data_IF_780007828099
#
_entry.id   IF_780007828099
#
_cell.length_a   1.000
_cell.length_b   1.000
_cell.length_c   1.000
_cell.angle_alpha   90.00
_cell.angle_beta   90.00
_cell.angle_gamma   90.00
#
_symmetry.space_group_name_H-M   'P 1'
#
loop_
_entity.id
_entity.type
_entity.pdbx_description
1 polymer ?
2 non-polymer ?
3 non-polymer ?
4 non-polymer ?
5 non-polymer ?
6 non-polymer ?
7 water ?
#
# COMPACT_ATOMS: atom_id res chain seq x y z
N UNK A 1 15.92 -15.83 19.12
CA UNK A 1 14.75 -16.33 18.40
C UNK A 1 13.53 -16.42 19.29
N UNK A 2 12.47 -15.73 18.90
CA UNK A 2 11.30 -15.51 19.72
C UNK A 2 10.15 -15.18 18.79
N UNK A 3 8.96 -15.71 19.05
CA UNK A 3 7.79 -15.43 18.21
C UNK A 3 6.61 -14.82 18.99
N UNK A 4 6.87 -14.20 20.13
CA UNK A 4 5.80 -13.50 20.84
C UNK A 4 5.96 -12.00 20.55
N UNK A 5 4.83 -11.31 20.58
CA UNK A 5 4.84 -9.87 20.54
C UNK A 5 5.15 -9.32 21.94
N UNK A 6 5.89 -8.23 21.99
CA UNK A 6 5.99 -7.46 23.21
C UNK A 6 4.63 -6.92 23.62
N UNK A 7 4.51 -6.50 24.89
CA UNK A 7 3.24 -5.91 25.32
C UNK A 7 2.94 -4.65 24.52
N UNK A 8 3.98 -3.91 24.21
CA UNK A 8 3.87 -2.71 23.40
C UNK A 8 3.35 -3.05 22.00
N UNK A 9 3.91 -4.09 21.37
CA UNK A 9 3.44 -4.53 20.05
C UNK A 9 2.00 -5.03 20.10
N UNK A 10 1.68 -5.82 21.11
CA UNK A 10 0.31 -6.29 21.26
C UNK A 10 -0.68 -5.13 21.40
N UNK A 11 -0.31 -4.11 22.19
CA UNK A 11 -1.20 -2.96 22.37
C UNK A 11 -1.42 -2.21 21.07
N UNK A 12 -0.36 -2.05 20.28
CA UNK A 12 -0.45 -1.37 19.00
C UNK A 12 -1.44 -2.11 18.10
N UNK A 13 -1.28 -3.44 18.01
CA UNK A 13 -2.18 -4.27 17.19
C UNK A 13 -3.62 -4.17 17.69
N UNK A 14 -3.83 -4.37 19.00
CA UNK A 14 -5.20 -4.42 19.48
C UNK A 14 -5.88 -3.07 19.35
N UNK A 15 -5.15 -1.98 19.60
CA UNK A 15 -5.76 -0.67 19.46
C UNK A 15 -6.16 -0.39 18.00
N UNK A 16 -5.28 -0.75 17.07
CA UNK A 16 -5.60 -0.56 15.66
C UNK A 16 -6.78 -1.43 15.22
N UNK A 17 -6.85 -2.67 15.72
CA UNK A 17 -7.92 -3.57 15.34
C UNK A 17 -9.24 -3.03 15.84
N UNK A 18 -9.24 -2.52 17.09
CA UNK A 18 -10.46 -1.93 17.63
C UNK A 18 -10.93 -0.75 16.81
N UNK A 19 -10.02 0.13 16.41
CA UNK A 19 -10.39 1.26 15.58
C UNK A 19 -10.93 0.76 14.26
N UNK A 20 -10.22 -0.18 13.63
CA UNK A 20 -10.70 -0.64 12.35
C UNK A 20 -12.09 -1.24 12.46
N UNK A 21 -12.36 -2.04 13.51
CA UNK A 21 -13.67 -2.66 13.67
C UNK A 21 -14.74 -1.65 14.05
N UNK A 22 -14.46 -0.84 15.04
CA UNK A 22 -15.50 0.01 15.64
C UNK A 22 -15.73 1.32 14.92
N UNK A 23 -14.76 1.82 14.14
CA UNK A 23 -14.88 3.09 13.46
C UNK A 23 -14.95 2.88 11.96
N UNK A 24 -13.94 2.17 11.39
CA UNK A 24 -13.93 2.10 9.91
C UNK A 24 -14.90 1.07 9.34
N UNK A 25 -15.07 -0.06 10.02
CA UNK A 25 -15.90 -1.13 9.49
C UNK A 25 -17.38 -0.84 9.61
N UNK A 26 -17.75 0.07 10.50
CA UNK A 26 -19.16 0.31 10.82
C UNK A 26 -19.62 0.99 9.52
N UNK A 27 -20.74 0.59 8.97
CA UNK A 27 -21.29 1.21 7.77
C UNK A 27 -20.49 1.00 6.49
N UNK A 28 -19.49 0.12 6.55
CA UNK A 28 -18.64 -0.06 5.36
C UNK A 28 -19.44 -0.60 4.18
N UNK A 29 -20.40 -1.48 4.42
CA UNK A 29 -21.12 -2.05 3.27
C UNK A 29 -21.81 -0.98 2.46
N UNK A 30 -22.44 -0.01 3.13
CA UNK A 30 -23.06 1.07 2.37
C UNK A 30 -22.04 1.85 1.57
N UNK A 31 -20.90 2.16 2.17
CA UNK A 31 -19.91 2.92 1.41
C UNK A 31 -19.41 2.12 0.23
N UNK A 32 -19.12 0.85 0.45
CA UNK A 32 -18.62 0.01 -0.64
C UNK A 32 -19.65 -0.08 -1.77
N UNK A 33 -20.92 -0.28 -1.42
CA UNK A 33 -21.98 -0.37 -2.46
C UNK A 33 -22.03 0.86 -3.33
N UNK A 34 -21.84 2.02 -2.72
CA UNK A 34 -21.93 3.31 -3.40
C UNK A 34 -20.59 3.78 -3.94
N UNK A 35 -19.53 2.99 -3.78
CA UNK A 35 -18.18 3.34 -4.27
C UNK A 35 -17.69 4.63 -3.64
N UNK A 36 -17.98 4.80 -2.36
CA UNK A 36 -17.62 6.01 -1.64
C UNK A 36 -16.31 5.81 -0.90
N UNK A 37 -15.41 6.78 -1.05
CA UNK A 37 -14.24 6.91 -0.23
C UNK A 37 -14.56 8.09 0.66
N UNK A 38 -14.77 7.81 1.95
CA UNK A 38 -15.18 8.85 2.89
C UNK A 38 -13.96 9.64 3.35
N UNK A 39 -13.82 10.87 2.87
CA UNK A 39 -12.61 11.59 3.29
C UNK A 39 -12.67 11.96 4.76
N UNK A 40 -13.87 12.12 5.33
CA UNK A 40 -13.90 12.39 6.77
C UNK A 40 -13.42 11.20 7.57
N UNK A 41 -13.82 9.99 7.18
CA UNK A 41 -13.34 8.80 7.82
C UNK A 41 -11.84 8.59 7.57
N UNK A 42 -11.41 8.84 6.33
CA UNK A 42 -10.01 8.74 6.01
C UNK A 42 -9.19 9.64 6.94
N UNK A 43 -9.65 10.86 7.14
CA UNK A 43 -8.87 11.80 7.98
C UNK A 43 -8.85 11.35 9.45
N UNK A 44 -9.95 10.75 9.93
CA UNK A 44 -9.93 10.22 11.30
C UNK A 44 -8.94 9.09 11.46
N UNK A 45 -8.89 8.21 10.45
CA UNK A 45 -7.94 7.12 10.47
C UNK A 45 -6.52 7.65 10.40
N UNK A 46 -6.27 8.61 9.51
CA UNK A 46 -4.94 9.17 9.42
C UNK A 46 -4.50 9.73 10.77
N UNK A 47 -5.36 10.52 11.37
CA UNK A 47 -5.02 11.17 12.65
C UNK A 47 -4.91 10.18 13.80
N UNK A 48 -5.68 9.08 13.75
CA UNK A 48 -5.52 8.04 14.77
C UNK A 48 -4.11 7.48 14.78
N UNK A 49 -3.44 7.41 13.63
CA UNK A 49 -2.09 6.93 13.62
C UNK A 49 -1.74 6.19 12.35
N UNK A 50 -2.72 5.96 11.45
CA UNK A 50 -2.37 5.17 10.25
C UNK A 50 -1.55 5.97 9.24
N UNK A 51 -1.52 7.30 9.35
CA UNK A 51 -0.64 8.10 8.50
C UNK A 51 0.68 8.45 9.19
N UNK A 52 1.02 7.77 10.31
CA UNK A 52 2.20 8.16 11.09
C UNK A 52 3.46 7.32 10.80
N UNK A 53 3.39 6.01 10.96
CA UNK A 53 4.55 5.17 10.65
C UNK A 53 5.78 5.59 11.46
N UNK A 54 6.93 5.69 10.80
CA UNK A 54 8.18 6.04 11.48
C UNK A 54 8.35 7.51 11.79
N UNK A 55 7.37 8.36 11.46
CA UNK A 55 7.57 9.80 11.61
C UNK A 55 7.74 10.14 13.08
N UNK A 56 8.69 11.03 13.36
CA UNK A 56 9.00 11.44 14.72
C UNK A 56 7.87 12.27 15.37
N UNK A 57 7.97 12.36 16.70
CA UNK A 57 7.05 13.16 17.49
C UNK A 57 7.05 14.62 17.05
N UNK A 58 8.20 15.12 16.57
CA UNK A 58 8.31 16.50 16.12
C UNK A 58 7.28 16.85 15.05
N UNK A 59 6.85 15.85 14.28
CA UNK A 59 5.91 16.11 13.20
C UNK A 59 4.58 15.40 13.43
N UNK A 60 4.31 14.91 14.65
CA UNK A 60 3.03 14.33 14.99
C UNK A 60 3.02 12.83 15.00
N UNK A 61 4.14 12.18 14.73
CA UNK A 61 4.17 10.72 14.72
C UNK A 61 4.60 10.11 16.04
N UNK A 62 4.66 8.77 16.06
CA UNK A 62 5.04 8.02 17.26
C UNK A 62 6.31 7.21 17.07
N UNK A 63 7.02 7.46 15.99
CA UNK A 63 8.31 6.86 15.76
C UNK A 63 8.22 5.35 15.85
N UNK A 64 7.27 4.80 15.11
CA UNK A 64 7.17 3.34 14.99
C UNK A 64 8.26 2.78 14.07
N UNK A 65 8.71 1.55 14.37
CA UNK A 65 9.59 0.86 13.45
C UNK A 65 8.74 0.20 12.38
N UNK A 66 9.41 -0.54 11.47
CA UNK A 66 8.71 -1.21 10.36
C UNK A 66 7.84 -2.33 10.89
N UNK A 67 8.31 -3.09 11.87
CA UNK A 67 7.46 -4.18 12.37
C UNK A 67 6.23 -3.62 13.06
N UNK A 68 6.36 -2.55 13.86
CA UNK A 68 5.18 -1.97 14.51
C UNK A 68 4.19 -1.44 13.48
N UNK A 69 4.69 -0.81 12.43
CA UNK A 69 3.84 -0.22 11.40
C UNK A 69 3.11 -1.34 10.71
N UNK A 70 3.83 -2.44 10.43
CA UNK A 70 3.19 -3.59 9.78
C UNK A 70 2.12 -4.20 10.65
N UNK A 71 2.36 -4.31 11.96
CA UNK A 71 1.33 -4.82 12.87
C UNK A 71 0.07 -3.95 12.82
N UNK A 72 0.22 -2.61 12.87
CA UNK A 72 -0.92 -1.73 12.78
C UNK A 72 -1.71 -1.98 11.52
N UNK A 73 -1.00 -2.14 10.40
CA UNK A 73 -1.70 -2.28 9.13
C UNK A 73 -2.31 -3.67 9.01
N UNK A 74 -1.66 -4.70 9.56
CA UNK A 74 -2.28 -6.02 9.60
C UNK A 74 -3.61 -5.95 10.32
N UNK A 75 -3.63 -5.25 11.46
CA UNK A 75 -4.87 -5.11 12.21
C UNK A 75 -5.96 -4.40 11.41
N UNK A 76 -5.56 -3.36 10.68
CA UNK A 76 -6.47 -2.64 9.79
C UNK A 76 -7.04 -3.57 8.74
N UNK A 77 -6.19 -4.41 8.15
CA UNK A 77 -6.73 -5.30 7.10
C UNK A 77 -7.66 -6.39 7.65
N UNK A 78 -7.41 -6.86 8.89
CA UNK A 78 -8.31 -7.84 9.50
C UNK A 78 -9.60 -7.20 9.99
N UNK A 79 -9.51 -5.97 10.47
CA UNK A 79 -10.63 -5.34 11.14
C UNK A 79 -11.65 -4.64 10.27
N UNK A 80 -11.29 -4.17 9.08
CA UNK A 80 -12.18 -3.37 8.25
C UNK A 80 -12.34 -4.00 6.87
N UNK A 81 -13.59 -4.20 6.44
CA UNK A 81 -13.84 -4.65 5.07
C UNK A 81 -13.51 -3.62 4.03
N UNK A 82 -13.38 -2.35 4.43
CA UNK A 82 -13.23 -1.27 3.45
C UNK A 82 -11.75 -1.17 3.08
N UNK A 83 -11.31 -2.17 2.31
CA UNK A 83 -9.90 -2.24 1.96
C UNK A 83 -9.52 -1.13 0.97
N UNK A 84 -10.45 -0.63 0.16
CA UNK A 84 -10.12 0.51 -0.70
C UNK A 84 -9.69 1.72 0.13
N UNK A 85 -10.46 2.03 1.19
CA UNK A 85 -10.05 3.13 2.05
C UNK A 85 -8.69 2.83 2.69
N UNK A 86 -8.49 1.58 3.17
CA UNK A 86 -7.23 1.26 3.84
C UNK A 86 -6.07 1.37 2.86
N UNK A 87 -6.28 0.90 1.63
CA UNK A 87 -5.21 1.00 0.64
C UNK A 87 -4.86 2.47 0.38
N UNK A 88 -5.90 3.32 0.26
CA UNK A 88 -5.67 4.75 0.02
C UNK A 88 -4.83 5.37 1.14
N UNK A 89 -5.11 5.01 2.38
CA UNK A 89 -4.36 5.53 3.52
C UNK A 89 -2.94 5.04 3.52
N UNK A 90 -2.75 3.73 3.28
CA UNK A 90 -1.39 3.20 3.30
C UNK A 90 -0.57 3.72 2.14
N UNK A 91 -1.19 4.02 0.98
CA UNK A 91 -0.45 4.61 -0.12
C UNK A 91 0.03 6.00 0.27
N UNK A 92 -0.83 6.78 0.90
CA UNK A 92 -0.42 8.10 1.38
C UNK A 92 0.72 8.00 2.38
N UNK A 93 0.62 7.06 3.32
CA UNK A 93 1.68 6.88 4.31
C UNK A 93 2.99 6.45 3.63
N UNK A 94 2.94 5.36 2.82
CA UNK A 94 4.22 4.76 2.43
C UNK A 94 4.87 5.47 1.29
N UNK A 95 4.11 6.00 0.35
CA UNK A 95 4.71 6.57 -0.83
C UNK A 95 4.81 8.08 -0.73
N UNK A 96 4.21 8.68 0.31
CA UNK A 96 4.26 10.15 0.37
C UNK A 96 4.75 10.68 1.71
N UNK A 97 4.11 10.31 2.82
CA UNK A 97 4.60 10.73 4.13
C UNK A 97 6.03 10.27 4.36
N UNK A 98 6.30 8.99 4.12
CA UNK A 98 7.62 8.49 4.53
C UNK A 98 8.75 9.10 3.68
N UNK A 99 8.66 9.20 2.35
CA UNK A 99 9.77 9.86 1.65
C UNK A 99 9.93 11.32 2.02
N UNK A 100 8.84 12.04 2.28
CA UNK A 100 9.05 13.44 2.72
C UNK A 100 9.80 13.48 4.07
N UNK A 101 9.40 12.64 5.03
CA UNK A 101 10.07 12.58 6.30
C UNK A 101 11.54 12.20 6.13
N UNK A 102 11.79 11.16 5.31
CA UNK A 102 13.16 10.62 5.26
C UNK A 102 14.12 11.46 4.44
N UNK A 103 13.64 12.17 3.43
CA UNK A 103 14.52 12.91 2.53
C UNK A 103 14.22 14.40 2.43
N UNK A 104 13.10 14.90 2.95
CA UNK A 104 12.77 16.28 2.74
C UNK A 104 13.68 17.19 3.57
N UNK A 105 13.84 18.43 3.10
CA UNK A 105 14.56 19.43 3.90
C UNK A 105 13.76 19.83 5.13
N UNK A 106 14.45 20.49 6.08
CA UNK A 106 13.79 21.08 7.22
C UNK A 106 12.68 22.01 6.79
N UNK A 107 12.93 22.85 5.76
CA UNK A 107 11.89 23.80 5.37
C UNK A 107 10.69 23.07 4.77
N UNK A 108 10.93 22.02 3.98
CA UNK A 108 9.77 21.35 3.36
C UNK A 108 8.98 20.54 4.39
N UNK A 109 9.67 19.83 5.30
CA UNK A 109 8.97 19.13 6.37
C UNK A 109 8.20 20.10 7.24
N UNK A 110 8.83 21.22 7.64
CA UNK A 110 8.13 22.20 8.47
C UNK A 110 6.82 22.69 7.84
N UNK A 111 6.80 22.88 6.52
CA UNK A 111 5.64 23.40 5.83
C UNK A 111 4.55 22.33 5.67
N UNK A 112 4.93 21.09 5.32
CA UNK A 112 3.93 20.12 4.86
C UNK A 112 3.79 18.86 5.70
N UNK A 113 4.82 18.43 6.44
CA UNK A 113 4.81 17.04 6.90
C UNK A 113 3.78 16.79 7.99
N UNK A 114 3.69 17.68 8.97
CA UNK A 114 2.66 17.44 9.98
C UNK A 114 1.26 17.42 9.38
N UNK A 115 0.99 18.24 8.38
CA UNK A 115 -0.32 18.22 7.74
C UNK A 115 -0.58 16.87 7.06
N UNK A 116 0.44 16.25 6.50
CA UNK A 116 0.25 14.92 5.91
C UNK A 116 0.06 13.87 6.98
N UNK A 117 0.82 13.98 8.06
CA UNK A 117 0.77 13.02 9.18
C UNK A 117 -0.59 13.03 9.88
N UNK A 118 -1.22 14.18 10.00
CA UNK A 118 -2.52 14.26 10.66
C UNK A 118 -3.68 14.10 9.68
N UNK A 119 -3.38 13.98 8.38
CA UNK A 119 -4.37 13.84 7.35
C UNK A 119 -5.07 15.13 6.96
N UNK A 120 -4.63 16.27 7.45
CA UNK A 120 -5.17 17.54 6.97
C UNK A 120 -4.99 17.69 5.47
N UNK A 121 -3.88 17.15 4.93
CA UNK A 121 -3.64 17.18 3.49
C UNK A 121 -3.52 15.72 3.07
N UNK A 122 -4.16 15.40 1.96
CA UNK A 122 -4.03 14.07 1.34
C UNK A 122 -2.96 14.15 0.25
N UNK A 123 -2.12 13.12 0.13
CA UNK A 123 -1.07 13.15 -0.87
C UNK A 123 -1.18 11.95 -1.82
N UNK A 124 -0.63 12.16 -3.02
CA UNK A 124 -0.57 11.09 -4.04
C UNK A 124 0.86 11.04 -4.55
N UNK A 125 1.33 9.84 -4.92
CA UNK A 125 2.69 9.64 -5.43
C UNK A 125 2.59 9.36 -6.92
N UNK A 126 3.33 10.10 -7.75
CA UNK A 126 3.14 9.99 -9.17
C UNK A 126 4.49 9.65 -9.81
N UNK A 127 4.67 8.36 -10.12
CA UNK A 127 5.89 7.89 -10.76
C UNK A 127 5.59 7.23 -12.10
N UNK A 128 4.63 6.28 -12.11
CA UNK A 128 4.32 5.53 -13.32
C UNK A 128 3.88 6.41 -14.47
N UNK A 129 4.27 6.02 -15.68
CA UNK A 129 3.89 6.71 -16.91
C UNK A 129 3.41 5.71 -17.92
N UNK A 130 2.77 6.16 -18.98
CA UNK A 130 2.36 5.22 -20.05
C UNK A 130 3.50 4.34 -20.56
N UNK A 131 4.74 4.84 -20.70
CA UNK A 131 5.83 4.00 -21.18
C UNK A 131 6.83 3.63 -20.11
N UNK A 132 6.46 3.75 -18.85
CA UNK A 132 7.40 3.45 -17.78
C UNK A 132 6.54 2.90 -16.64
N UNK A 133 6.43 1.57 -16.60
CA UNK A 133 5.69 0.91 -15.52
C UNK A 133 6.70 0.08 -14.78
N UNK A 134 6.93 -1.19 -15.20
CA UNK A 134 8.01 -1.94 -14.63
C UNK A 134 9.36 -1.26 -14.86
N UNK A 135 9.54 -0.74 -16.06
CA UNK A 135 10.77 -0.03 -16.43
C UNK A 135 10.60 1.44 -15.99
N UNK A 136 10.59 1.60 -14.65
CA UNK A 136 10.14 2.90 -14.12
C UNK A 136 11.18 3.97 -14.35
N UNK A 137 12.46 3.58 -14.44
CA UNK A 137 13.47 4.62 -14.63
C UNK A 137 13.63 5.03 -16.08
N UNK A 138 12.82 4.49 -17.00
CA UNK A 138 12.60 5.02 -18.33
C UNK A 138 11.55 6.14 -18.34
N UNK A 139 11.13 6.63 -17.19
CA UNK A 139 10.13 7.69 -17.23
C UNK A 139 10.64 8.85 -18.08
N UNK A 140 9.71 9.47 -18.77
CA UNK A 140 9.99 10.53 -19.74
C UNK A 140 9.61 11.91 -19.23
N UNK A 141 8.83 12.01 -18.15
CA UNK A 141 8.56 13.36 -17.63
C UNK A 141 9.88 14.05 -17.32
N UNK A 142 9.91 15.39 -17.58
CA UNK A 142 11.15 16.13 -17.45
C UNK A 142 10.95 17.31 -16.53
N UNK A 143 11.90 17.52 -15.64
CA UNK A 143 11.92 18.72 -14.79
C UNK A 143 13.20 19.43 -15.15
N UNK A 144 13.09 20.37 -16.13
CA UNK A 144 14.28 21.04 -16.70
C UNK A 144 14.73 22.15 -15.77
N UNK A 145 15.95 22.09 -15.21
CA UNK A 145 16.40 23.14 -14.30
C UNK A 145 16.41 24.49 -14.99
N UNK A 146 16.00 25.49 -14.25
CA UNK A 146 15.99 26.89 -14.72
C UNK A 146 16.30 27.80 -13.54
N UNK A 147 16.35 29.12 -13.79
CA UNK A 147 16.54 30.02 -12.66
C UNK A 147 15.34 29.89 -11.74
N UNK A 148 15.62 29.60 -10.49
CA UNK A 148 14.60 29.54 -9.48
C UNK A 148 14.02 28.16 -9.22
N UNK A 149 14.28 27.19 -10.11
CA UNK A 149 13.58 25.92 -9.93
C UNK A 149 13.62 25.10 -11.20
N UNK A 150 12.45 24.62 -11.64
CA UNK A 150 12.35 23.67 -12.73
C UNK A 150 11.09 23.91 -13.52
N UNK A 151 11.12 23.56 -14.79
CA UNK A 151 9.94 23.53 -15.65
C UNK A 151 9.58 22.06 -15.85
N UNK A 152 8.38 21.66 -15.40
CA UNK A 152 7.95 20.25 -15.41
C UNK A 152 6.93 19.98 -16.51
N UNK A 153 7.17 18.92 -17.32
CA UNK A 153 6.22 18.48 -18.32
C UNK A 153 6.15 16.95 -18.29
N UNK A 154 4.97 16.41 -18.62
CA UNK A 154 4.86 14.95 -18.76
C UNK A 154 3.49 14.48 -18.30
N UNK A 155 3.35 13.14 -18.26
CA UNK A 155 2.07 12.54 -17.94
C UNK A 155 2.30 11.36 -17.02
N UNK A 156 1.52 11.26 -15.94
CA UNK A 156 1.61 10.14 -15.01
C UNK A 156 0.27 9.44 -14.99
N UNK A 157 0.30 8.10 -14.79
CA UNK A 157 -0.93 7.35 -14.83
C UNK A 157 -0.98 6.42 -13.65
N UNK A 158 -2.20 5.93 -13.39
CA UNK A 158 -2.47 4.94 -12.32
C UNK A 158 -2.20 5.52 -10.94
N UNK A 159 -2.52 6.80 -10.74
CA UNK A 159 -2.08 7.49 -9.53
C UNK A 159 -3.15 7.38 -8.45
N UNK A 160 -2.88 6.54 -7.46
CA UNK A 160 -3.77 6.37 -6.30
C UNK A 160 -3.94 7.71 -5.58
N UNK A 161 -5.20 8.03 -5.28
CA UNK A 161 -5.59 9.27 -4.59
C UNK A 161 -5.47 10.52 -5.44
N UNK A 162 -5.07 10.47 -6.73
CA UNK A 162 -4.94 11.75 -7.43
C UNK A 162 -6.23 12.59 -7.42
N UNK A 163 -7.42 12.02 -7.61
CA UNK A 163 -8.62 12.89 -7.62
C UNK A 163 -8.93 13.53 -6.30
N UNK A 164 -8.39 13.08 -5.19
CA UNK A 164 -8.67 13.66 -3.87
C UNK A 164 -7.44 14.31 -3.24
N UNK A 165 -6.28 14.30 -3.90
CA UNK A 165 -5.05 14.74 -3.23
C UNK A 165 -4.92 16.27 -3.22
N UNK A 166 -4.36 16.76 -2.15
CA UNK A 166 -3.96 18.17 -2.04
C UNK A 166 -2.55 18.40 -2.49
N UNK A 167 -1.66 17.42 -2.34
CA UNK A 167 -0.30 17.56 -2.80
C UNK A 167 0.10 16.29 -3.51
N UNK A 168 1.12 16.43 -4.35
CA UNK A 168 1.58 15.34 -5.20
C UNK A 168 3.09 15.21 -5.01
N UNK A 169 3.57 14.00 -4.76
CA UNK A 169 5.02 13.72 -4.75
C UNK A 169 5.31 13.17 -6.15
N UNK A 170 6.08 13.91 -6.96
CA UNK A 170 6.21 13.51 -8.35
C UNK A 170 7.69 13.28 -8.69
N UNK A 171 7.89 12.30 -9.57
CA UNK A 171 9.23 11.91 -10.01
C UNK A 171 9.40 12.28 -11.46
N UNK A 172 10.54 12.94 -11.80
CA UNK A 172 10.76 13.39 -13.16
C UNK A 172 12.26 13.46 -13.41
N UNK A 173 12.62 13.44 -14.69
CA UNK A 173 14.03 13.49 -15.10
C UNK A 173 14.52 14.93 -15.05
N UNK A 174 15.47 15.15 -14.18
CA UNK A 174 16.29 16.36 -14.22
C UNK A 174 17.52 16.22 -15.10
N UNK A 175 17.88 14.99 -15.44
CA UNK A 175 18.92 14.72 -16.44
C UNK A 175 18.36 13.62 -17.33
N UNK A 176 17.73 13.97 -18.43
CA UNK A 176 17.12 12.94 -19.29
C UNK A 176 18.15 11.99 -19.92
N UNK A 177 19.46 12.29 -19.81
CA UNK A 177 20.46 11.38 -20.36
C UNK A 177 20.51 10.06 -19.58
N UNK A 178 20.14 10.10 -18.30
CA UNK A 178 20.38 8.99 -17.41
C UNK A 178 19.05 8.30 -17.11
N UNK A 179 19.15 7.24 -16.33
CA UNK A 179 17.97 6.51 -15.94
C UNK A 179 17.78 6.80 -14.49
N UNK A 180 18.09 5.81 -13.66
CA UNK A 180 17.95 5.90 -12.22
C UNK A 180 18.59 7.17 -11.67
N UNK A 181 19.79 7.51 -12.13
CA UNK A 181 20.51 8.63 -11.54
C UNK A 181 20.11 9.99 -12.13
N UNK A 182 19.18 10.03 -13.05
CA UNK A 182 18.71 11.26 -13.64
C UNK A 182 17.36 11.70 -13.09
N UNK A 183 16.82 10.99 -12.11
CA UNK A 183 15.47 11.27 -11.59
C UNK A 183 15.58 12.14 -10.35
N UNK A 184 14.69 13.15 -10.21
CA UNK A 184 14.51 13.86 -8.96
C UNK A 184 13.05 13.79 -8.51
N UNK A 185 12.84 14.08 -7.25
CA UNK A 185 11.52 14.04 -6.65
C UNK A 185 11.10 15.43 -6.25
N UNK A 186 9.81 15.72 -6.39
CA UNK A 186 9.32 17.07 -6.05
C UNK A 186 7.99 17.00 -5.35
N UNK A 187 7.66 18.02 -4.57
CA UNK A 187 6.31 18.12 -4.00
C UNK A 187 5.62 19.26 -4.72
N UNK A 188 4.45 19.01 -5.31
CA UNK A 188 3.68 20.11 -5.92
C UNK A 188 2.27 20.13 -5.36
N UNK A 189 1.66 21.32 -5.36
CA UNK A 189 0.33 21.48 -4.79
C UNK A 189 -0.78 21.42 -5.82
N UNK A 190 -1.93 20.86 -5.43
CA UNK A 190 -3.11 20.98 -6.25
C UNK A 190 -3.36 22.46 -6.61
N UNK A 191 -3.72 22.71 -7.83
CA UNK A 191 -4.05 24.09 -8.15
C UNK A 191 -2.92 24.84 -8.82
N UNK A 192 -1.71 24.29 -8.81
CA UNK A 192 -0.61 25.02 -9.43
C UNK A 192 -0.85 25.14 -10.93
N UNK A 193 -0.56 26.30 -11.54
CA UNK A 193 -0.78 26.43 -12.98
C UNK A 193 -0.03 25.37 -13.76
N UNK A 194 -0.76 24.71 -14.67
CA UNK A 194 -0.15 23.70 -15.53
C UNK A 194 -0.38 22.29 -15.03
N UNK A 195 -0.92 22.12 -13.82
CA UNK A 195 -1.25 20.78 -13.32
C UNK A 195 -2.68 20.44 -13.69
N UNK A 196 -2.86 19.38 -14.46
CA UNK A 196 -4.20 18.97 -14.87
C UNK A 196 -4.43 17.57 -14.30
N UNK A 197 -5.22 17.48 -13.25
CA UNK A 197 -5.57 16.18 -12.63
C UNK A 197 -6.81 15.65 -13.32
N UNK A 198 -6.75 14.41 -13.83
CA UNK A 198 -7.88 13.83 -14.52
C UNK A 198 -9.00 13.44 -13.56
N UNK A 199 -10.20 13.27 -14.11
CA UNK A 199 -11.31 12.74 -13.33
C UNK A 199 -11.04 11.27 -12.96
N UNK A 200 -11.66 10.84 -11.87
CA UNK A 200 -11.47 9.47 -11.41
C UNK A 200 -11.80 8.51 -12.54
N UNK A 201 -10.96 7.49 -12.69
CA UNK A 201 -11.19 6.44 -13.67
C UNK A 201 -11.67 5.22 -12.91
N UNK A 202 -12.90 4.75 -13.17
CA UNK A 202 -13.48 3.64 -12.39
C UNK A 202 -12.78 2.31 -12.62
N UNK A 203 -12.84 1.48 -11.60
CA UNK A 203 -12.30 0.13 -11.69
C UNK A 203 -13.16 -0.78 -10.83
N UNK A 204 -13.12 -2.08 -11.13
CA UNK A 204 -13.83 -3.06 -10.29
C UNK A 204 -12.99 -3.51 -9.09
N UNK A 205 -11.69 -3.60 -9.22
CA UNK A 205 -10.85 -3.92 -8.07
C UNK A 205 -10.60 -2.66 -7.26
N UNK A 206 -10.59 -2.78 -5.92
CA UNK A 206 -10.36 -1.61 -5.03
C UNK A 206 -11.24 -0.44 -5.49
N UNK A 207 -12.54 -0.71 -5.72
CA UNK A 207 -13.31 0.14 -6.60
C UNK A 207 -13.59 1.50 -5.98
N UNK A 208 -13.56 1.62 -4.64
CA UNK A 208 -13.76 2.95 -4.08
C UNK A 208 -12.47 3.67 -3.77
N UNK A 209 -11.31 3.16 -4.21
CA UNK A 209 -10.04 3.85 -3.99
C UNK A 209 -9.75 4.62 -5.26
N UNK A 210 -9.86 5.94 -5.28
CA UNK A 210 -9.84 6.66 -6.55
C UNK A 210 -8.45 6.75 -7.13
N UNK A 211 -8.35 6.62 -8.46
CA UNK A 211 -7.09 6.93 -9.12
C UNK A 211 -7.40 7.63 -10.43
N UNK A 212 -6.39 8.32 -10.97
CA UNK A 212 -6.54 8.94 -12.27
C UNK A 212 -5.15 9.24 -12.84
N UNK A 213 -5.16 9.87 -14.03
CA UNK A 213 -3.93 10.37 -14.62
C UNK A 213 -3.70 11.80 -14.21
N UNK A 214 -2.47 12.24 -14.31
CA UNK A 214 -2.18 13.66 -14.10
C UNK A 214 -1.28 14.13 -15.26
N UNK A 215 -1.48 15.36 -15.74
CA UNK A 215 -0.67 15.88 -16.84
C UNK A 215 -0.05 17.18 -16.36
N UNK A 216 1.26 17.33 -16.59
CA UNK A 216 2.04 18.53 -16.30
C UNK A 216 2.26 19.28 -17.61
N UNK A 217 1.78 20.55 -17.68
CA UNK A 217 2.07 21.40 -18.84
C UNK A 217 2.83 22.63 -18.39
N UNK A 218 4.16 22.60 -18.57
CA UNK A 218 5.03 23.73 -18.20
C UNK A 218 4.77 24.24 -16.79
N UNK A 219 4.70 23.32 -15.84
CA UNK A 219 4.60 23.70 -14.43
C UNK A 219 5.93 24.28 -13.97
N UNK A 220 5.86 25.42 -13.26
CA UNK A 220 7.05 25.89 -12.59
C UNK A 220 7.12 25.33 -11.16
N UNK A 221 8.18 24.58 -10.89
CA UNK A 221 8.44 24.06 -9.55
C UNK A 221 9.49 24.94 -8.91
N UNK A 222 9.19 25.61 -7.82
CA UNK A 222 10.23 26.34 -7.11
C UNK A 222 11.26 25.40 -6.53
N UNK A 223 12.52 25.85 -6.52
CA UNK A 223 13.63 25.06 -5.99
C UNK A 223 13.37 24.43 -4.64
N UNK A 224 12.68 25.15 -3.78
CA UNK A 224 12.50 24.67 -2.43
C UNK A 224 11.56 23.47 -2.35
N UNK A 225 10.92 23.12 -3.45
CA UNK A 225 9.96 22.01 -3.42
C UNK A 225 10.57 20.72 -3.94
N UNK A 226 11.85 20.72 -4.31
CA UNK A 226 12.56 19.47 -4.57
C UNK A 226 12.75 18.70 -3.26
N UNK A 227 12.48 17.39 -3.29
CA UNK A 227 12.63 16.54 -2.13
C UNK A 227 13.98 15.82 -2.25
N UNK A 228 14.85 16.03 -1.27
CA UNK A 228 16.21 15.45 -1.30
C UNK A 228 17.06 16.16 -2.35
N UNK A 229 18.17 15.52 -2.67
CA UNK A 229 19.14 16.11 -3.58
C UNK A 229 18.78 15.90 -5.04
N UNK A 230 19.40 16.70 -5.89
CA UNK A 230 19.23 16.53 -7.32
C UNK A 230 19.75 15.18 -7.76
N UNK A 231 18.94 14.45 -8.54
CA UNK A 231 19.34 13.15 -9.05
C UNK A 231 19.17 12.01 -8.07
N UNK A 232 18.64 12.29 -6.88
CA UNK A 232 18.43 11.29 -5.84
C UNK A 232 17.03 10.72 -5.87
N UNK A 233 16.24 11.07 -6.88
CA UNK A 233 14.84 10.64 -6.96
C UNK A 233 14.71 9.14 -7.07
N UNK A 234 15.59 8.52 -7.87
CA UNK A 234 15.59 7.05 -7.96
C UNK A 234 15.78 6.40 -6.61
N UNK A 235 16.71 6.89 -5.81
CA UNK A 235 16.91 6.30 -4.49
C UNK A 235 15.72 6.55 -3.58
N UNK A 236 15.12 7.72 -3.69
CA UNK A 236 13.94 8.01 -2.88
C UNK A 236 12.78 7.10 -3.29
N UNK A 237 12.54 6.99 -4.59
CA UNK A 237 11.43 6.14 -5.04
C UNK A 237 11.66 4.71 -4.56
N UNK A 238 12.88 4.25 -4.74
CA UNK A 238 13.26 2.91 -4.31
C UNK A 238 12.95 2.70 -2.85
N UNK A 239 13.38 3.62 -1.99
CA UNK A 239 13.15 3.52 -0.56
C UNK A 239 11.66 3.56 -0.21
N UNK A 240 10.88 4.35 -0.94
CA UNK A 240 9.48 4.37 -0.62
C UNK A 240 8.82 3.06 -1.05
N UNK A 241 9.31 2.41 -2.12
CA UNK A 241 8.67 1.14 -2.50
C UNK A 241 9.00 0.04 -1.53
N UNK A 242 10.11 0.16 -0.79
CA UNK A 242 10.41 -0.79 0.28
C UNK A 242 9.33 -0.74 1.36
N UNK A 243 8.96 0.49 1.80
CA UNK A 243 7.90 0.63 2.80
C UNK A 243 6.54 0.20 2.23
N UNK A 244 6.27 0.57 1.00
CA UNK A 244 5.04 0.13 0.36
C UNK A 244 4.95 -1.38 0.25
N UNK A 245 6.05 -2.04 -0.15
CA UNK A 245 5.98 -3.50 -0.23
C UNK A 245 6.07 -4.19 1.14
N UNK A 246 6.86 -3.63 2.04
CA UNK A 246 7.08 -4.29 3.31
C UNK A 246 5.95 -4.09 4.29
N UNK A 247 5.44 -2.87 4.42
CA UNK A 247 4.40 -2.58 5.37
C UNK A 247 3.00 -2.53 4.78
N UNK A 248 2.81 -1.90 3.62
CA UNK A 248 1.48 -1.88 3.04
C UNK A 248 0.96 -3.30 2.80
N UNK A 249 1.84 -4.24 2.45
CA UNK A 249 1.41 -5.62 2.18
C UNK A 249 0.74 -6.32 3.38
N UNK A 250 1.14 -6.00 4.63
CA UNK A 250 0.52 -6.39 5.88
C UNK A 250 -1.00 -6.29 5.79
N UNK A 251 -1.52 -5.35 5.00
CA UNK A 251 -2.95 -5.21 4.87
C UNK A 251 -3.56 -6.51 4.38
N UNK A 252 -2.86 -7.15 3.42
CA UNK A 252 -3.42 -8.36 2.81
C UNK A 252 -3.21 -9.57 3.71
N UNK A 253 -2.19 -9.58 4.57
CA UNK A 253 -2.10 -10.62 5.60
C UNK A 253 -3.32 -10.55 6.53
N UNK A 254 -3.65 -9.31 6.99
CA UNK A 254 -4.80 -9.21 7.90
C UNK A 254 -6.10 -9.56 7.19
N UNK A 255 -6.19 -9.22 5.89
CA UNK A 255 -7.38 -9.63 5.12
C UNK A 255 -7.48 -11.14 5.00
N UNK A 256 -6.33 -11.81 4.83
CA UNK A 256 -6.36 -13.28 4.73
C UNK A 256 -6.74 -13.92 6.06
N UNK A 257 -6.24 -13.35 7.17
CA UNK A 257 -6.71 -13.84 8.47
C UNK A 257 -8.22 -13.73 8.67
N UNK A 258 -8.82 -12.62 8.25
CA UNK A 258 -10.26 -12.46 8.34
C UNK A 258 -10.97 -13.45 7.41
N UNK A 259 -10.45 -13.59 6.19
CA UNK A 259 -11.02 -14.55 5.24
C UNK A 259 -10.98 -15.97 5.78
N UNK A 260 -9.86 -16.39 6.39
CA UNK A 260 -9.76 -17.74 6.90
C UNK A 260 -10.78 -17.97 8.01
N UNK A 261 -10.94 -16.99 8.91
CA UNK A 261 -11.92 -17.14 10.00
C UNK A 261 -13.33 -17.33 9.43
N UNK A 262 -13.69 -16.55 8.41
CA UNK A 262 -15.01 -16.68 7.79
C UNK A 262 -15.19 -18.03 7.12
N UNK A 263 -14.14 -18.49 6.44
CA UNK A 263 -14.24 -19.74 5.70
C UNK A 263 -14.33 -20.94 6.64
N UNK A 264 -13.49 -20.98 7.70
CA UNK A 264 -13.57 -22.03 8.71
C UNK A 264 -14.95 -22.10 9.34
N UNK A 265 -15.53 -20.93 9.66
CA UNK A 265 -16.87 -20.92 10.27
C UNK A 265 -17.87 -21.55 9.32
N UNK A 266 -17.80 -21.20 8.03
CA UNK A 266 -18.78 -21.75 7.10
C UNK A 266 -18.58 -23.24 6.94
N UNK A 267 -17.34 -23.72 6.89
CA UNK A 267 -17.12 -25.12 6.62
C UNK A 267 -17.54 -25.99 7.80
N UNK A 268 -17.63 -25.38 8.97
CA UNK A 268 -18.18 -26.14 10.10
C UNK A 268 -19.70 -26.11 10.15
N UNK A 269 -20.33 -25.04 9.66
CA UNK A 269 -21.78 -24.82 9.75
C UNK A 269 -22.53 -25.46 8.64
N UNK A 270 -22.04 -25.30 7.41
CA UNK A 270 -22.76 -25.83 6.24
C UNK A 270 -22.72 -27.34 6.15
N UNK A 271 -23.90 -27.97 6.13
CA UNK A 271 -24.02 -29.41 6.03
C UNK A 271 -24.46 -29.80 4.64
N UNK A 272 -23.85 -30.85 4.10
CA UNK A 272 -24.36 -31.60 2.96
C UNK A 272 -24.03 -33.06 3.17
N UNK A 273 -24.90 -33.96 2.68
CA UNK A 273 -24.68 -35.41 2.86
C UNK A 273 -24.60 -35.75 4.34
N UNK A 274 -25.27 -34.99 5.16
CA UNK A 274 -25.40 -35.39 6.54
C UNK A 274 -24.21 -35.01 7.40
N UNK A 275 -23.32 -34.16 6.91
CA UNK A 275 -22.22 -33.73 7.77
C UNK A 275 -21.74 -32.36 7.33
N UNK A 276 -20.90 -31.78 8.16
CA UNK A 276 -20.29 -30.49 7.80
C UNK A 276 -19.39 -30.65 6.58
N UNK A 277 -19.46 -29.67 5.66
CA UNK A 277 -18.68 -29.86 4.43
C UNK A 277 -17.19 -29.89 4.73
N UNK A 278 -16.77 -29.32 5.85
CA UNK A 278 -15.34 -29.43 6.20
C UNK A 278 -14.88 -30.83 6.50
N UNK A 279 -15.79 -31.79 6.70
CA UNK A 279 -15.38 -33.18 6.91
C UNK A 279 -14.89 -33.87 5.66
N UNK A 280 -15.17 -33.35 4.43
CA UNK A 280 -14.67 -33.92 3.19
C UNK A 280 -13.28 -33.42 2.95
N UNK A 281 -12.36 -34.33 2.64
CA UNK A 281 -10.98 -33.87 2.50
C UNK A 281 -10.80 -32.90 1.34
N UNK A 282 -11.63 -32.98 0.26
CA UNK A 282 -11.44 -31.94 -0.77
C UNK A 282 -11.63 -30.54 -0.18
N UNK A 283 -12.56 -30.39 0.74
CA UNK A 283 -12.85 -29.08 1.35
C UNK A 283 -11.79 -28.73 2.37
N UNK A 284 -11.51 -29.67 3.26
CA UNK A 284 -10.56 -29.34 4.33
C UNK A 284 -9.15 -29.17 3.80
N UNK A 285 -8.80 -29.90 2.76
CA UNK A 285 -7.43 -29.70 2.21
C UNK A 285 -7.24 -28.27 1.71
N UNK A 286 -8.26 -27.68 1.02
CA UNK A 286 -8.14 -26.29 0.56
C UNK A 286 -8.05 -25.31 1.70
N UNK A 287 -8.84 -25.53 2.76
CA UNK A 287 -8.76 -24.63 3.90
C UNK A 287 -7.38 -24.75 4.57
N UNK A 288 -6.84 -25.98 4.65
CA UNK A 288 -5.49 -26.13 5.21
C UNK A 288 -4.47 -25.37 4.35
N UNK A 289 -4.60 -25.40 3.03
CA UNK A 289 -3.73 -24.59 2.19
C UNK A 289 -3.82 -23.12 2.57
N UNK A 290 -5.04 -22.61 2.82
CA UNK A 290 -5.17 -21.21 3.22
C UNK A 290 -4.43 -20.95 4.52
N UNK A 291 -4.61 -21.84 5.52
CA UNK A 291 -3.92 -21.69 6.79
C UNK A 291 -2.39 -21.78 6.62
N UNK A 292 -1.90 -22.74 5.85
CA UNK A 292 -0.44 -22.83 5.66
C UNK A 292 0.10 -21.56 5.01
N UNK A 293 -0.62 -21.04 4.00
CA UNK A 293 -0.18 -19.79 3.35
C UNK A 293 -0.11 -18.65 4.35
N UNK A 294 -1.16 -18.50 5.18
CA UNK A 294 -1.19 -17.37 6.06
C UNK A 294 -0.04 -17.43 7.08
N UNK A 295 0.22 -18.61 7.62
CA UNK A 295 1.27 -18.71 8.65
C UNK A 295 2.62 -18.45 8.02
N UNK A 296 2.85 -18.99 6.82
CA UNK A 296 4.18 -18.80 6.21
C UNK A 296 4.41 -17.36 5.83
N UNK A 297 3.46 -16.74 5.13
CA UNK A 297 3.73 -15.40 4.64
C UNK A 297 3.75 -14.38 5.78
N UNK A 298 2.99 -14.58 6.83
CA UNK A 298 3.06 -13.65 7.96
C UNK A 298 4.43 -13.74 8.63
N UNK A 299 5.02 -14.95 8.74
CA UNK A 299 6.36 -15.01 9.34
C UNK A 299 7.39 -14.33 8.45
N UNK A 300 7.29 -14.53 7.12
CA UNK A 300 8.20 -13.86 6.20
C UNK A 300 8.12 -12.35 6.32
N UNK A 301 6.89 -11.82 6.47
CA UNK A 301 6.73 -10.38 6.58
C UNK A 301 7.33 -9.89 7.88
N UNK A 302 7.03 -10.59 8.96
CA UNK A 302 7.56 -10.18 10.28
C UNK A 302 9.07 -10.19 10.28
N UNK A 303 9.67 -11.20 9.68
CA UNK A 303 11.12 -11.20 9.69
C UNK A 303 11.70 -10.11 8.82
N UNK A 304 11.09 -9.83 7.64
CA UNK A 304 11.57 -8.77 6.76
C UNK A 304 11.54 -7.44 7.50
N UNK A 305 10.43 -7.18 8.19
CA UNK A 305 10.30 -5.90 8.89
C UNK A 305 11.25 -5.86 10.08
N UNK A 306 11.39 -6.96 10.80
CA UNK A 306 12.32 -7.02 11.92
C UNK A 306 13.75 -6.79 11.43
N UNK A 307 14.16 -7.41 10.30
CA UNK A 307 15.53 -7.19 9.79
C UNK A 307 15.73 -5.71 9.45
N UNK A 308 14.74 -5.08 8.81
CA UNK A 308 14.81 -3.64 8.56
C UNK A 308 15.07 -2.87 9.85
N UNK A 309 14.28 -3.16 10.87
CA UNK A 309 14.43 -2.48 12.17
C UNK A 309 15.79 -2.74 12.78
N UNK A 310 16.42 -3.88 12.48
CA UNK A 310 17.76 -4.12 13.02
C UNK A 310 18.85 -3.44 12.20
N UNK A 311 18.53 -2.80 11.11
CA UNK A 311 19.54 -2.24 10.23
C UNK A 311 20.19 -3.23 9.30
N UNK A 312 19.68 -4.45 9.19
CA UNK A 312 20.17 -5.41 8.22
C UNK A 312 19.62 -5.09 6.84
N UNK A 313 20.23 -5.70 5.81
CA UNK A 313 19.77 -5.55 4.43
C UNK A 313 18.49 -6.36 4.28
N UNK A 314 17.36 -5.68 4.14
CA UNK A 314 16.10 -6.43 4.08
C UNK A 314 15.45 -6.40 2.69
N UNK A 315 16.16 -5.93 1.66
CA UNK A 315 15.51 -5.74 0.37
C UNK A 315 14.97 -7.04 -0.20
N UNK A 316 15.78 -8.09 -0.18
CA UNK A 316 15.34 -9.36 -0.73
C UNK A 316 14.21 -9.95 0.12
N UNK A 317 14.27 -9.77 1.45
CA UNK A 317 13.25 -10.31 2.33
C UNK A 317 11.92 -9.64 2.08
N UNK A 318 11.95 -8.31 1.82
CA UNK A 318 10.72 -7.59 1.55
C UNK A 318 10.15 -7.97 0.18
N UNK A 319 11.02 -8.15 -0.84
CA UNK A 319 10.52 -8.62 -2.14
C UNK A 319 9.90 -10.00 -2.01
N UNK A 320 10.55 -10.90 -1.22
CA UNK A 320 9.98 -12.25 -1.04
C UNK A 320 8.64 -12.19 -0.35
N UNK A 321 8.53 -11.31 0.67
CA UNK A 321 7.26 -11.17 1.38
C UNK A 321 6.17 -10.65 0.48
N UNK A 322 6.47 -9.61 -0.30
CA UNK A 322 5.45 -9.02 -1.15
C UNK A 322 4.95 -10.05 -2.17
N UNK A 323 5.89 -10.81 -2.74
CA UNK A 323 5.55 -11.87 -3.71
C UNK A 323 4.66 -12.92 -3.06
N UNK A 324 5.05 -13.43 -1.90
CA UNK A 324 4.26 -14.52 -1.32
C UNK A 324 2.92 -14.01 -0.88
N UNK A 325 2.87 -12.85 -0.18
CA UNK A 325 1.58 -12.39 0.34
C UNK A 325 0.58 -12.21 -0.78
N UNK A 326 1.01 -11.57 -1.87
CA UNK A 326 0.03 -11.24 -2.91
C UNK A 326 -0.43 -12.48 -3.66
N UNK A 327 0.50 -13.40 -3.98
CA UNK A 327 0.10 -14.67 -4.58
C UNK A 327 -0.85 -15.44 -3.65
N UNK A 328 -0.48 -15.53 -2.38
CA UNK A 328 -1.32 -16.29 -1.45
C UNK A 328 -2.67 -15.63 -1.23
N UNK A 329 -2.72 -14.29 -1.25
CA UNK A 329 -3.99 -13.61 -1.03
C UNK A 329 -4.94 -13.94 -2.17
N UNK A 330 -4.43 -13.92 -3.40
CA UNK A 330 -5.28 -14.22 -4.55
C UNK A 330 -5.74 -15.67 -4.52
N UNK A 331 -4.79 -16.59 -4.38
CA UNK A 331 -5.16 -18.01 -4.39
C UNK A 331 -6.13 -18.31 -3.25
N UNK A 332 -5.95 -17.71 -2.08
CA UNK A 332 -6.85 -18.04 -0.98
C UNK A 332 -8.21 -17.42 -1.18
N UNK A 333 -8.27 -16.28 -1.88
CA UNK A 333 -9.58 -15.71 -2.24
C UNK A 333 -10.36 -16.68 -3.11
N UNK A 334 -9.68 -17.30 -4.09
CA UNK A 334 -10.33 -18.32 -4.91
C UNK A 334 -10.76 -19.53 -4.09
N UNK A 335 -9.92 -19.96 -3.14
CA UNK A 335 -10.24 -21.14 -2.31
C UNK A 335 -11.44 -20.86 -1.41
N UNK A 336 -11.56 -19.63 -0.88
CA UNK A 336 -12.73 -19.30 -0.03
C UNK A 336 -13.98 -19.36 -0.87
N UNK A 337 -13.95 -18.75 -2.06
CA UNK A 337 -15.10 -18.81 -2.94
C UNK A 337 -15.50 -20.24 -3.18
N UNK A 338 -14.51 -21.12 -3.47
CA UNK A 338 -14.86 -22.51 -3.78
C UNK A 338 -15.48 -23.21 -2.57
N UNK A 339 -15.05 -22.87 -1.35
CA UNK A 339 -15.67 -23.44 -0.13
C UNK A 339 -17.15 -23.09 -0.03
N UNK A 340 -17.51 -21.86 -0.39
CA UNK A 340 -18.89 -21.41 -0.23
C UNK A 340 -19.81 -21.92 -1.36
N UNK A 341 -19.28 -22.28 -2.51
CA UNK A 341 -20.17 -22.71 -3.61
C UNK A 341 -21.04 -21.56 -4.09
N UNK A 342 -22.30 -21.88 -4.42
CA UNK A 342 -23.20 -20.83 -4.91
C UNK A 342 -23.41 -19.69 -3.93
N UNK A 343 -23.28 -19.96 -2.64
CA UNK A 343 -23.44 -18.89 -1.69
C UNK A 343 -22.32 -17.83 -1.75
N UNK A 344 -21.22 -18.11 -2.50
CA UNK A 344 -20.19 -17.09 -2.67
C UNK A 344 -20.69 -15.94 -3.53
N UNK A 345 -21.70 -16.18 -4.35
CA UNK A 345 -22.13 -15.17 -5.34
C UNK A 345 -23.20 -14.32 -4.69
N UNK A 346 -22.77 -13.55 -3.70
CA UNK A 346 -23.67 -12.87 -2.75
C UNK A 346 -22.97 -11.60 -2.34
N UNK A 347 -23.49 -10.44 -2.77
CA UNK A 347 -22.74 -9.22 -2.59
C UNK A 347 -22.65 -8.83 -1.11
N UNK A 348 -23.58 -9.33 -0.28
CA UNK A 348 -23.49 -8.99 1.14
C UNK A 348 -22.36 -9.73 1.84
N UNK A 349 -21.98 -10.89 1.32
CA UNK A 349 -20.94 -11.67 1.93
C UNK A 349 -19.58 -11.11 1.58
N UNK A 350 -19.43 -10.56 0.38
CA UNK A 350 -18.17 -9.88 0.10
C UNK A 350 -17.02 -10.76 -0.36
N UNK A 351 -17.24 -12.04 -0.67
CA UNK A 351 -16.09 -12.90 -0.98
C UNK A 351 -15.59 -12.59 -2.37
N UNK A 352 -16.50 -12.33 -3.31
CA UNK A 352 -16.03 -12.01 -4.64
C UNK A 352 -15.35 -10.64 -4.66
N UNK A 353 -15.92 -9.67 -3.93
CA UNK A 353 -15.28 -8.37 -3.83
C UNK A 353 -13.90 -8.50 -3.17
N UNK A 354 -13.78 -9.38 -2.19
CA UNK A 354 -12.48 -9.60 -1.56
C UNK A 354 -11.45 -10.05 -2.60
N UNK A 355 -11.83 -10.99 -3.47
CA UNK A 355 -10.88 -11.44 -4.47
C UNK A 355 -10.51 -10.30 -5.39
N UNK A 356 -11.50 -9.52 -5.85
CA UNK A 356 -11.21 -8.35 -6.68
C UNK A 356 -10.21 -7.45 -5.99
N UNK A 357 -10.39 -7.24 -4.69
CA UNK A 357 -9.48 -6.34 -3.99
C UNK A 357 -8.10 -6.91 -3.87
N UNK A 358 -7.94 -8.23 -3.93
CA UNK A 358 -6.60 -8.81 -3.83
C UNK A 358 -5.87 -8.86 -5.14
N UNK A 359 -6.61 -8.86 -6.25
CA UNK A 359 -5.95 -9.00 -7.56
C UNK A 359 -4.85 -7.95 -7.77
N UNK A 360 -5.05 -6.67 -7.41
CA UNK A 360 -3.96 -5.71 -7.70
C UNK A 360 -2.77 -5.83 -6.78
N UNK A 361 -2.81 -6.64 -5.72
CA UNK A 361 -1.64 -6.77 -4.86
C UNK A 361 -0.47 -7.38 -5.59
N UNK A 362 -0.73 -8.14 -6.67
CA UNK A 362 0.36 -8.73 -7.43
C UNK A 362 0.98 -7.72 -8.41
N UNK A 363 0.43 -6.52 -8.50
CA UNK A 363 0.84 -5.52 -9.51
C UNK A 363 1.45 -4.28 -8.86
N UNK A 364 0.82 -3.75 -7.80
CA UNK A 364 1.37 -2.46 -7.45
C UNK A 364 2.66 -2.62 -6.59
N UNK A 365 3.39 -1.50 -6.57
CA UNK A 365 4.74 -1.42 -6.01
C UNK A 365 5.72 -2.35 -6.71
N UNK A 366 5.39 -2.76 -7.92
CA UNK A 366 6.28 -3.61 -8.70
C UNK A 366 5.61 -4.94 -8.87
N UNK A 367 5.48 -5.42 -10.09
CA UNK A 367 4.80 -6.69 -10.24
C UNK A 367 5.59 -7.85 -9.61
N UNK A 368 4.92 -9.00 -9.50
CA UNK A 368 5.61 -10.12 -8.90
C UNK A 368 6.74 -10.66 -9.78
N UNK A 369 6.65 -10.44 -11.08
CA UNK A 369 7.80 -10.80 -11.93
C UNK A 369 8.99 -9.91 -11.63
N UNK A 370 8.73 -8.62 -11.35
CA UNK A 370 9.78 -7.70 -10.95
C UNK A 370 10.32 -8.06 -9.56
N UNK A 371 9.46 -8.52 -8.62
CA UNK A 371 10.04 -8.97 -7.37
C UNK A 371 11.00 -10.10 -7.60
N UNK A 372 10.66 -11.02 -8.52
CA UNK A 372 11.59 -12.12 -8.80
C UNK A 372 12.88 -11.61 -9.43
N UNK A 373 12.82 -10.56 -10.26
CA UNK A 373 14.07 -9.98 -10.76
C UNK A 373 14.89 -9.42 -9.64
N UNK A 374 14.24 -8.76 -8.67
CA UNK A 374 14.99 -8.23 -7.53
C UNK A 374 15.67 -9.36 -6.75
N UNK A 375 14.92 -10.43 -6.47
CA UNK A 375 15.48 -11.55 -5.72
C UNK A 375 16.59 -12.20 -6.51
N UNK A 376 16.40 -12.37 -7.82
CA UNK A 376 17.44 -12.95 -8.66
C UNK A 376 18.74 -12.13 -8.61
N UNK A 377 18.60 -10.80 -8.62
CA UNK A 377 19.77 -9.92 -8.51
C UNK A 377 20.47 -10.13 -7.14
N UNK A 378 19.69 -10.17 -6.06
CA UNK A 378 20.28 -10.36 -4.72
C UNK A 378 20.95 -11.72 -4.58
N UNK A 379 20.44 -12.75 -5.28
CA UNK A 379 21.02 -14.08 -5.30
C UNK A 379 22.25 -14.16 -6.18
N UNK A 380 22.62 -13.11 -6.88
CA UNK A 380 23.78 -13.18 -7.78
C UNK A 380 23.54 -13.74 -9.14
N UNK A 381 22.28 -13.86 -9.56
CA UNK A 381 21.93 -14.41 -10.89
C UNK A 381 21.80 -13.36 -11.98
N UNK A 382 22.19 -12.11 -11.71
CA UNK A 382 22.08 -11.02 -12.69
C UNK A 382 23.45 -10.33 -12.84
N UNK A 383 24.50 -11.13 -12.78
CA UNK A 383 25.88 -10.62 -12.65
C UNK A 383 26.52 -10.21 -13.96
X LIG B 1 4.02 -3.49 -17.24
X LIG B 1 3.58 -3.19 -18.58
X LIG B 1 5.29 -3.04 -16.80
X LIG B 1 4.02 -5.10 -17.05
X LIG B 1 3.23 -5.93 -17.92
X LIG B 1 3.66 -7.39 -17.68
X LIG B 1 5.04 -7.51 -18.11
X LIG B 1 3.65 -7.82 -16.21
X LIG B 1 3.38 -9.23 -16.15
X LIG B 1 5.10 -7.57 -15.81
X LIG B 1 5.52 -8.37 -14.72
X LIG B 1 5.81 -8.05 -17.08
X LIG B 1 7.18 -7.57 -17.20
X LIG B 1 7.61 -6.27 -17.41
X LIG B 1 8.92 -6.16 -17.40
X LIG B 1 9.37 -7.44 -17.09
X LIG B 1 10.67 -7.98 -16.90
X LIG B 1 11.79 -7.25 -16.99
X LIG B 1 10.76 -9.31 -16.62
X LIG B 1 9.63 -10.03 -16.55
X LIG B 1 8.37 -9.63 -16.73
X LIG B 1 8.32 -8.31 -17.00
X LIG B 1 1.90 4.00 -9.76
X LIG B 1 2.27 5.21 -9.25
X LIG B 1 3.20 5.90 -9.71
X LIG B 1 1.56 5.73 -8.21
X LIG B 1 0.48 5.09 -7.58
X LIG B 1 -0.15 5.64 -6.66
X LIG B 1 0.14 3.79 -8.11
X LIG B 1 -0.86 3.13 -7.55
X LIG B 1 -1.26 1.95 -8.13
X LIG B 1 -2.32 1.26 -7.56
X LIG B 1 -2.73 0.05 -8.08
X LIG B 1 -3.91 -0.67 -7.44
X LIG B 1 -2.04 -0.52 -9.16
X LIG B 1 -2.50 -1.85 -9.76
X LIG B 1 -0.99 0.17 -9.74
X LIG B 1 -0.55 1.37 -9.20
X LIG B 1 0.55 2.08 -9.73
X LIG B 1 0.89 3.33 -9.24
X LIG B 1 1.22 1.58 -10.97
X LIG B 1 2.11 0.34 -10.77
X LIG B 1 3.31 0.78 -10.16
X LIG B 1 2.37 -0.31 -12.14
X LIG B 1 1.10 -0.81 -12.55
X LIG B 1 3.38 -1.43 -12.06
X LIG B 1 4.67 -0.93 -11.73
X LIG B 1 3.40 -2.29 -13.30
X LIG B 1 3.53 -1.45 -14.49
X LIG B 1 2.58 -1.55 -15.67
X LIG B 1 1.14 -1.56 -15.20
X LIG B 1 3.00 -0.58 -16.67
X LIG B 1 2.88 -3.09 -16.20
X LIG C 1 -17.58 10.89 9.95
X LIG C 1 -16.90 11.82 10.72
X LIG C 1 -17.46 13.07 10.64
X LIG C 1 -16.63 14.09 11.41
X LIG C 1 -16.57 13.78 12.80
X LIG C 1 -16.09 14.82 13.59
X LIG C 1 -16.03 14.41 15.09
X LIG C 1 -15.65 13.06 15.27
X LIG C 1 -15.44 12.70 16.59
X LIG C 1 -15.01 11.25 16.77
X LIG C 1 -15.81 10.37 16.04
X LIG C 1 -15.50 9.06 16.47
X LIG C 1 -16.35 8.09 15.68
X LIG C 1 -16.27 8.46 14.31
X LIG C 1 -17.18 7.71 13.59
X LIG C 1 -17.14 7.96 12.08
X LIG C 1 -17.02 9.30 11.73
X LIG C 1 -17.24 9.47 10.38
X LIG D 1 -19.97 -38.35 9.61
X LIG D 1 -20.71 -39.25 8.83
X LIG D 1 -22.10 -39.14 8.97
X LIG D 1 -22.81 -40.05 7.96
X LIG D 1 -22.42 -39.72 6.66
X LIG D 1 -22.91 -40.50 5.63
X LIG D 1 -22.51 -39.90 4.28
X LIG D 1 -21.16 -40.19 4.07
X LIG D 1 -20.76 -39.72 2.80
X LIG D 1 -19.24 -39.89 2.65
X LIG D 1 -18.60 -39.02 3.55
X LIG D 1 -17.18 -39.15 3.46
X LIG D 1 -16.51 -38.28 4.52
X LIG D 1 -16.95 -38.61 5.82
X LIG D 1 -16.14 -37.95 6.75
X LIG D 1 -16.60 -38.23 8.18
X LIG D 1 -18.00 -38.17 8.29
X LIG D 1 -18.48 -38.70 9.50
X LIG E 1 -12.81 -37.59 2.29
X LIG F 1 2.24 3.66 -5.00
X LIG F 1 2.80 2.34 -5.33
X LIG F 1 3.27 2.14 -6.78
X LIG F 1 2.94 1.19 -7.48
X LIG F 1 1.65 1.42 -4.95
X LIG F 1 1.19 2.05 -3.60
X LIG F 1 1.32 3.56 -3.85
X LIG F 1 4.08 2.95 -7.27
X LIG G 1 7.03 0.74 -11.14
X LIG G 1 7.84 0.56 -9.95
X LIG G 1 8.79 -0.65 -9.93
X LIG G 1 8.99 -1.35 -10.94
X LIG G 1 6.79 0.53 -8.84
X LIG G 1 5.86 1.66 -9.31
X LIG G 1 5.98 1.75 -10.87
X LIG H 1 9.42 -0.84 -8.78
X LIG H 1 10.66 -1.59 -8.68
X LIG H 1 11.49 -0.98 -7.55
X LIG H 1 11.23 -1.23 -6.37
X LIG H 1 12.42 -0.19 -7.77
#
# INVERSE_FOLDING_TARGET
>A
MDFNLSNSQSDIYESAYRFACDVLDQDAQTRISQKILSTELWKKAAAYGFAHGPVSHQFGGSELGALDTALMIEALGKGSRDIGLSFSLCAHLCACVIPLYRFGSSELKDKYLESLVTGKLIAANAATEPDAGSDIYNMQATAQPCEGGYILNGKKIFITNAPIADVFIIYAKTNPDHGFLGVSAFLIEKGTPGLNVGEVIPKDCLSNCPWSEIVFNDIFIPQSQRIGMEGAGGAIFHDSMIWAKGCLSALFVGGLARLLETTLEYAKARQQFGKAIGQFQSVSNRIIDMKLRLEQCRLMLYRACWKHDQGQDAEADIAMSKLLISEYAVQSGLDAIQTFGGAAMDQELGLVRHLLNMIPSRIFSGTNDIQKEIIARKLGLRGTSSGSLVPRGSHHHHHHHH
>B hetero
1 FAD PA O1A O2A O5B C5B C4B O4B C3B O3B C2B O2B C1B N9A C8A N7A C5A C6A N6A N1A C2A N3A C4A N1 C2 O2 N3 C4 O4 C4X N5 C5X C6 C7 C7M C8 C8M C9 C9A N10 C10 C1' C2' O2' C3' O3' C4' O4' C5' O5' P O1P O2P O3P
>C hetero
1 O4B CAA OAM CAC CAD OAO CAG CAH OAQ CAK CAL OAR CAJ CAI OAP CAF CAE OAN CAB
>D hetero
1 O4B CAA OAM CAC CAD OAO CAG CAH OAQ CAK CAL OAR CAJ CAI OAP CAF CAE OAN CAB
>E hetero
1 CL CL
>F hetero
1 PRO N CA C O CB CG CD OXT
>G hetero
1 PRO N CA C O CB CG CD
>H hetero
1 GLY N CA C O OXT
#
